data_IF_671860122630
#
_entry.id   IF_671860122630
#
_cell.length_a   1.000
_cell.length_b   1.000
_cell.length_c   1.000
_cell.angle_alpha   90.00
_cell.angle_beta   90.00
_cell.angle_gamma   90.00
#
_symmetry.space_group_name_H-M   'P 1'
#
loop_
_entity.id
_entity.type
_entity.pdbx_description
1 polymer ?
#
# COMPACT_ATOMS: atom_id res chain seq x y z
N UNK A 1 36.48 -3.27 19.41
CA UNK A 1 36.05 -4.32 19.17
C UNK A 1 35.11 -4.38 18.06
N UNK A 2 35.46 -4.92 17.06
CA UNK A 2 34.70 -5.16 15.59
C UNK A 2 33.97 -6.68 16.12
N UNK A 3 32.73 -5.97 15.54
CA UNK A 3 31.87 -7.76 15.64
C UNK A 3 31.64 -7.70 13.70
N UNK A 4 32.40 -8.56 13.32
CA UNK A 4 31.88 -9.06 11.94
C UNK A 4 30.69 -9.83 11.51
N UNK A 5 29.11 -9.20 11.58
CA UNK A 5 28.27 -10.06 11.29
C UNK A 5 28.13 -10.90 9.96
N UNK A 6 28.08 -12.08 10.32
CA UNK A 6 27.76 -13.13 9.30
C UNK A 6 26.75 -12.65 8.68
N UNK A 7 26.24 -12.60 7.34
CA UNK A 7 24.95 -13.15 6.67
C UNK A 7 25.18 -14.38 6.07
N UNK A 8 24.04 -15.56 7.32
CA UNK A 8 23.52 -16.45 6.71
C UNK A 8 22.19 -16.58 6.00
N UNK A 9 22.11 -16.06 5.11
CA UNK A 9 20.81 -16.74 4.01
C UNK A 9 21.09 -18.06 3.57
N UNK A 10 20.63 -18.97 4.24
CA UNK A 10 20.90 -20.18 3.66
C UNK A 10 19.11 -20.56 3.28
N UNK A 11 19.59 -19.87 2.01
CA UNK A 11 18.27 -21.07 1.18
C UNK A 11 18.80 -22.53 1.57
N UNK A 12 18.10 -23.58 1.63
CA UNK A 12 18.42 -24.67 2.67
C UNK A 12 18.94 -25.33 0.67
N UNK A 13 19.76 -25.20 0.05
CA UNK A 13 20.45 -25.70 -0.42
C UNK A 13 21.10 -27.31 0.48
N UNK A 14 20.02 -28.34 0.48
CA UNK A 14 20.07 -29.64 0.89
C UNK A 14 21.38 -29.88 1.16
N UNK A 15 22.30 -30.72 1.90
CA UNK A 15 23.42 -31.29 2.16
C UNK A 15 23.83 -32.46 0.91
N UNK A 16 23.88 -31.62 -0.18
CA UNK A 16 24.08 -32.93 -0.99
C UNK A 16 25.18 -32.40 -1.84
N UNK A 17 26.14 -31.87 -1.34
CA UNK A 17 27.21 -31.37 -1.53
C UNK A 17 28.46 -32.38 -1.46
N UNK A 18 28.39 -33.60 -0.96
CA UNK A 18 29.15 -34.35 -1.12
C UNK A 18 28.99 -35.08 -2.49
N UNK A 19 30.04 -34.41 -3.60
CA UNK A 19 30.07 -35.47 -4.55
C UNK A 19 29.57 -35.55 -5.83
N UNK A 20 28.22 -34.83 -6.22
CA UNK A 20 27.47 -34.79 -7.37
C UNK A 20 27.34 -33.53 -8.26
N UNK A 21 28.00 -33.71 -9.49
CA UNK A 21 27.26 -32.86 -10.42
C UNK A 21 26.16 -31.68 -9.97
N UNK A 22 26.51 -30.60 -10.40
CA UNK A 22 25.46 -29.31 -9.95
C UNK A 22 23.94 -29.80 -11.06
N UNK A 23 22.92 -30.10 -10.21
CA UNK A 23 21.87 -30.05 -11.19
C UNK A 23 21.73 -29.81 -12.57
N UNK A 24 21.71 -29.92 -13.86
CA UNK A 24 20.97 -29.46 -14.72
C UNK A 24 20.40 -28.52 -13.97
N UNK A 25 20.44 -27.20 -14.78
CA UNK A 25 19.02 -26.15 -14.43
C UNK A 25 18.01 -26.52 -15.27
N UNK A 26 17.00 -25.81 -14.40
CA UNK A 26 15.59 -26.71 -14.61
C UNK A 26 14.79 -25.59 -15.71
N UNK A 27 14.63 -26.26 -16.91
CA UNK A 27 14.51 -25.80 -17.99
C UNK A 27 13.28 -24.87 -18.12
N UNK A 28 12.12 -25.46 -17.43
CA UNK A 28 11.00 -24.79 -17.63
C UNK A 28 10.97 -23.35 -16.90
N UNK A 29 11.76 -23.49 -15.87
CA UNK A 29 12.35 -22.58 -14.87
C UNK A 29 12.99 -21.55 -16.03
N UNK A 30 13.99 -22.05 -16.35
CA UNK A 30 14.86 -20.92 -17.42
C UNK A 30 13.87 -20.04 -18.44
N UNK A 31 13.09 -20.81 -19.13
CA UNK A 31 12.16 -20.55 -20.25
C UNK A 31 11.14 -19.69 -19.67
N UNK A 32 10.60 -19.71 -18.42
CA UNK A 32 9.93 -18.59 -18.10
C UNK A 32 10.39 -17.48 -17.52
N UNK A 33 11.39 -17.68 -17.13
CA UNK A 33 12.45 -15.84 -16.94
C UNK A 33 12.55 -15.81 -18.03
N UNK A 34 13.35 -16.74 -19.05
CA UNK A 34 13.01 -16.29 -20.52
C UNK A 34 12.11 -15.01 -21.07
N UNK A 35 10.91 -15.95 -20.55
CA UNK A 35 9.40 -15.21 -21.84
C UNK A 35 9.46 -14.19 -20.82
N UNK A 36 9.22 -14.15 -19.51
CA UNK A 36 9.18 -12.84 -18.60
C UNK A 36 9.95 -11.55 -18.98
N UNK A 37 11.40 -11.88 -19.06
CA UNK A 37 12.44 -10.67 -19.58
C UNK A 37 11.84 -10.24 -20.91
N UNK A 38 11.16 -10.81 -21.80
CA UNK A 38 10.65 -10.13 -22.98
C UNK A 38 9.80 -10.01 -22.97
N UNK A 39 8.45 -10.07 -22.13
CA UNK A 39 7.28 -9.13 -21.59
C UNK A 39 8.18 -7.85 -21.20
N UNK A 40 8.61 -7.92 -19.99
CA UNK A 40 9.05 -6.80 -19.62
C UNK A 40 10.24 -5.99 -20.54
N UNK A 41 10.72 -6.56 -21.62
CA UNK A 41 11.08 -5.61 -22.52
C UNK A 41 10.13 -5.00 -23.10
N UNK A 42 9.47 -5.66 -23.40
CA UNK A 42 7.72 -4.71 -24.13
C UNK A 42 7.49 -3.99 -23.88
N UNK A 43 6.97 -4.26 -22.51
CA UNK A 43 6.49 -2.87 -21.54
C UNK A 43 7.18 -1.87 -21.06
N UNK A 44 8.58 -2.17 -20.95
CA UNK A 44 9.95 -1.34 -20.87
C UNK A 44 9.47 -0.31 -21.72
N UNK A 45 9.58 -0.82 -23.52
CA UNK A 45 9.37 -0.37 -24.43
C UNK A 45 8.16 0.84 -24.54
N UNK A 46 6.92 0.19 -23.86
CA UNK A 46 5.72 1.07 -24.30
C UNK A 46 5.80 2.29 -23.28
N UNK A 47 6.56 1.84 -21.87
CA UNK A 47 6.85 3.01 -20.90
C UNK A 47 7.79 3.86 -21.40
N UNK A 48 8.56 3.68 -22.13
CA UNK A 48 9.61 4.53 -22.72
C UNK A 48 8.77 5.59 -23.77
N UNK A 49 8.22 4.86 -24.54
CA UNK A 49 7.18 5.73 -25.71
C UNK A 49 6.24 6.67 -25.03
N UNK A 50 5.21 6.27 -23.29
CA UNK A 50 4.79 7.18 -23.03
C UNK A 50 5.65 8.12 -22.43
N UNK A 51 6.99 8.23 -21.99
CA UNK A 51 8.15 9.19 -21.56
C UNK A 51 7.60 9.13 -20.04
N UNK A 52 7.66 7.77 -19.68
CA UNK A 52 7.36 7.63 -17.62
C UNK A 52 8.75 6.98 -17.66
N UNK A 53 9.54 7.46 -17.45
CA UNK A 53 11.27 7.01 -17.15
C UNK A 53 11.30 6.07 -16.02
N UNK A 54 10.58 6.58 -14.80
CA UNK A 54 10.81 5.54 -13.47
C UNK A 54 9.99 4.02 -13.72
N UNK A 55 8.98 4.19 -14.62
CA UNK A 55 8.25 3.03 -14.62
C UNK A 55 9.38 2.02 -15.90
N UNK A 56 10.18 2.75 -16.41
CA UNK A 56 11.29 1.77 -17.01
C UNK A 56 12.81 1.37 -16.05
N UNK A 57 13.03 2.20 -15.52
CA UNK A 57 13.48 2.01 -14.23
C UNK A 57 12.93 0.61 -13.87
N UNK A 58 11.27 0.70 -13.22
CA UNK A 58 10.86 -0.25 -12.32
C UNK A 58 11.14 -1.67 -13.40
N UNK A 59 10.95 -1.81 -14.86
CA UNK A 59 11.47 -2.62 -15.38
C UNK A 59 12.28 -3.20 -15.41
N UNK A 60 13.54 -2.74 -15.55
CA UNK A 60 14.97 -2.81 -15.48
C UNK A 60 15.58 -3.48 -13.77
N UNK A 61 14.32 -3.02 -13.40
CA UNK A 61 14.63 -3.58 -11.60
C UNK A 61 13.68 -5.10 -11.27
N UNK A 62 12.38 -4.99 -11.94
CA UNK A 62 11.82 -6.37 -11.91
C UNK A 62 12.46 -7.28 -12.79
N UNK A 63 12.91 -6.94 -13.73
CA UNK A 63 14.29 -7.88 -14.78
C UNK A 63 14.81 -8.49 -14.25
N UNK A 64 15.72 -7.31 -13.34
CA UNK A 64 16.97 -7.90 -12.53
C UNK A 64 16.69 -8.58 -11.63
N UNK A 65 15.08 -8.34 -10.65
CA UNK A 65 15.19 -9.92 -9.48
C UNK A 65 14.83 -10.82 -10.10
N UNK A 66 13.98 -11.02 -11.40
CA UNK A 66 13.82 -12.34 -12.24
C UNK A 66 15.15 -12.80 -12.51
N UNK A 67 16.40 -12.26 -12.45
CA UNK A 67 17.26 -12.59 -12.96
C UNK A 67 18.51 -13.01 -11.69
N UNK A 68 18.46 -12.49 -10.34
CA UNK A 68 19.33 -12.37 -9.18
C UNK A 68 18.36 -12.33 -8.07
N UNK A 69 17.36 -13.98 -8.02
CA UNK A 69 16.06 -13.64 -6.80
C UNK A 69 16.67 -13.39 -5.30
N UNK A 70 18.40 -14.58 -5.18
CA UNK A 70 18.81 -14.66 -3.91
C UNK A 70 19.52 -13.41 -3.64
N UNK A 71 19.69 -12.07 -4.36
CA UNK A 71 20.10 -10.77 -4.12
C UNK A 71 19.35 -9.75 -3.34
N UNK A 72 19.30 -9.35 -2.20
CA UNK A 72 18.66 -8.07 -2.25
C UNK A 72 18.89 -7.19 -3.26
N UNK A 73 17.99 -6.61 -3.69
CA UNK A 73 17.94 -5.13 -4.96
C UNK A 73 17.85 -4.23 -4.02
N UNK A 74 18.22 -3.20 -4.01
CA UNK A 74 18.35 -1.62 -3.75
C UNK A 74 16.95 -1.57 -3.78
N UNK A 75 15.35 -1.46 -3.26
CA UNK A 75 14.30 -0.99 -3.49
C UNK A 75 14.36 0.93 -4.01
N UNK A 76 15.31 1.49 -4.15
CA UNK A 76 15.20 2.51 -4.68
C UNK A 76 14.58 2.85 -6.05
N UNK A 77 13.51 3.04 -5.65
CA UNK A 77 12.73 4.11 -7.14
C UNK A 77 13.04 4.90 -7.30
N UNK A 78 13.26 5.46 -9.04
CA UNK A 78 13.32 6.74 -9.19
C UNK A 78 12.20 7.47 -8.98
N UNK A 79 12.20 8.74 -8.61
CA UNK A 79 10.99 9.39 -8.49
C UNK A 79 10.88 9.96 -10.41
N UNK A 80 9.28 9.81 -10.75
CA UNK A 80 8.81 10.04 -11.91
C UNK A 80 8.03 11.48 -11.76
N UNK A 81 7.90 12.50 -12.52
CA UNK A 81 7.06 13.14 -12.85
C UNK A 81 5.54 12.47 -12.49
N UNK A 82 4.34 13.31 -12.10
CA UNK A 82 2.95 12.59 -12.34
C UNK A 82 2.38 13.13 -14.13
N UNK A 83 2.14 11.76 -14.85
CA UNK A 83 2.07 11.66 -16.23
C UNK A 83 0.51 11.92 -16.55
N UNK A 84 -0.02 12.74 -15.50
CA UNK A 84 -1.36 13.01 -15.77
C UNK A 84 -2.60 12.13 -15.44
N UNK A 85 -4.06 11.79 -15.30
CA UNK A 85 -4.85 11.11 -14.84
C UNK A 85 -4.92 10.15 -16.38
N UNK A 86 -4.94 10.29 -17.99
CA UNK A 86 -5.32 9.51 -18.97
C UNK A 86 -3.92 8.56 -18.72
N UNK A 87 -2.94 9.01 -18.65
CA UNK A 87 -1.81 8.35 -18.81
C UNK A 87 -1.66 7.44 -17.46
N UNK A 88 -2.14 8.08 -15.98
CA UNK A 88 -1.96 7.01 -15.01
C UNK A 88 -2.76 5.80 -15.07
N UNK A 89 -4.06 6.38 -15.60
CA UNK A 89 -5.17 5.17 -16.12
C UNK A 89 -4.46 3.79 -17.11
N UNK A 90 -4.10 4.14 -18.52
CA UNK A 90 -3.36 3.35 -19.34
C UNK A 90 -1.96 2.86 -18.66
N UNK A 91 -1.01 3.60 -17.70
CA UNK A 91 0.06 3.04 -17.19
C UNK A 91 0.12 1.91 -15.51
N UNK A 92 -1.41 1.81 -15.19
CA UNK A 92 -2.16 0.96 -14.30
C UNK A 92 -2.66 -0.27 -15.01
N UNK A 93 -3.36 0.45 -16.14
CA UNK A 93 -3.68 -1.28 -16.95
C UNK A 93 -3.03 -1.72 -17.61
N UNK A 94 -1.89 -1.52 -18.49
CA UNK A 94 -0.57 -1.79 -18.65
C UNK A 94 0.23 -2.79 -18.00
N UNK A 95 0.45 -2.37 -16.49
CA UNK A 95 1.52 -3.05 -15.44
C UNK A 95 0.09 -4.03 -14.94
N UNK A 96 -1.50 -3.88 -15.17
CA UNK A 96 -2.08 -5.17 -14.63
C UNK A 96 -2.18 -6.23 -15.22
N UNK A 97 -2.54 -5.81 -16.91
CA UNK A 97 -2.17 -6.96 -18.11
C UNK A 97 -0.44 -7.69 -18.13
N UNK A 98 0.21 -7.13 -17.95
CA UNK A 98 1.84 -7.69 -18.14
C UNK A 98 2.02 -8.62 -16.46
N UNK A 99 1.34 -8.16 -15.37
CA UNK A 99 0.94 -9.08 -14.59
C UNK A 99 0.03 -10.61 -14.48
N UNK A 100 -0.51 -10.26 -15.59
CA UNK A 100 -1.66 -11.15 -15.89
C UNK A 100 -0.66 -12.40 -16.73
N UNK A 101 -0.25 -11.91 -17.87
CA UNK A 101 0.68 -12.66 -18.78
C UNK A 101 2.00 -13.22 -18.18
N UNK A 102 2.78 -12.63 -17.12
CA UNK A 102 3.97 -12.82 -16.56
C UNK A 102 3.39 -14.71 -14.95
N UNK A 103 2.50 -14.08 -14.94
CA UNK A 103 1.93 -14.83 -13.41
C UNK A 103 1.51 -16.18 -14.85
N UNK A 104 0.97 -16.20 -15.64
CA UNK A 104 0.63 -17.65 -16.59
C UNK A 104 1.66 -18.53 -16.67
N UNK A 105 2.42 -17.26 -17.43
CA UNK A 105 3.87 -18.51 -18.21
C UNK A 105 5.15 -18.63 -16.43
N UNK A 106 4.57 -18.18 -14.98
CA UNK A 106 5.32 -18.86 -13.96
C UNK A 106 4.43 -19.92 -13.69
N UNK A 107 3.07 -20.13 -13.68
CA UNK A 107 2.06 -21.04 -12.92
C UNK A 107 2.28 -22.16 -14.31
N UNK A 108 2.47 -22.28 -15.64
CA UNK A 108 2.71 -23.29 -16.22
C UNK A 108 4.42 -23.85 -16.16
N UNK A 109 5.39 -23.00 -15.75
CA UNK A 109 6.23 -23.56 -15.76
C UNK A 109 6.14 -24.34 -14.01
N UNK A 110 5.31 -23.64 -13.25
CA UNK A 110 5.65 -24.18 -11.64
C UNK A 110 4.76 -25.35 -11.61
N UNK A 111 3.80 -26.33 -12.60
CA UNK A 111 2.78 -27.05 -13.13
C UNK A 111 4.25 -28.23 -13.13
N UNK A 112 5.09 -28.35 -13.90
CA UNK A 112 6.42 -29.09 -14.37
C UNK A 112 7.43 -28.88 -13.64
N UNK A 113 7.77 -28.38 -12.33
CA UNK A 113 9.00 -28.44 -11.82
C UNK A 113 8.48 -28.99 -9.79
N UNK A 114 9.26 -29.18 -9.60
CA UNK A 114 9.12 -29.73 -8.17
C UNK A 114 10.09 -29.19 -6.81
N UNK A 115 10.05 -29.13 -6.04
CA UNK A 115 11.20 -28.50 -4.95
C UNK A 115 11.03 -26.90 -5.07
N UNK A 116 12.33 -26.84 -5.22
CA UNK A 116 12.53 -25.69 -4.63
C UNK A 116 12.42 -24.57 -6.10
N UNK A 117 12.55 -24.65 -7.24
CA UNK A 117 12.33 -24.89 -8.56
C UNK A 117 10.87 -24.26 -8.44
N UNK A 118 10.01 -25.23 -8.35
CA UNK A 118 8.28 -24.96 -8.00
C UNK A 118 8.07 -23.86 -7.07
N UNK A 119 8.71 -24.16 -5.84
CA UNK A 119 8.63 -23.02 -5.03
C UNK A 119 8.68 -21.27 -5.25
N UNK A 120 9.85 -21.24 -6.14
CA UNK A 120 10.48 -20.39 -6.88
C UNK A 120 9.27 -19.78 -7.91
N UNK A 121 9.26 -20.62 -8.87
CA UNK A 121 7.94 -19.89 -9.92
C UNK A 121 6.53 -20.29 -8.80
N UNK A 122 6.43 -20.72 -8.29
CA UNK A 122 4.69 -20.27 -7.51
C UNK A 122 5.22 -18.70 -7.52
N UNK A 123 6.27 -18.16 -5.97
CA UNK A 123 6.57 -16.94 -5.99
C UNK A 123 6.45 -16.29 -6.83
N UNK A 124 7.02 -16.23 -8.04
CA UNK A 124 7.14 -14.84 -8.80
C UNK A 124 5.60 -15.36 -9.17
N UNK A 125 4.35 -16.28 -9.63
CA UNK A 125 3.36 -16.16 -9.93
C UNK A 125 2.46 -15.46 -9.22
N UNK A 126 2.63 -15.69 -8.06
CA UNK A 126 1.70 -14.83 -7.02
C UNK A 126 2.39 -13.76 -6.88
N UNK A 127 3.45 -13.44 -6.92
CA UNK A 127 3.46 -11.50 -7.02
C UNK A 127 3.43 -11.19 -8.19
N UNK A 128 3.12 -11.60 -9.23
CA UNK A 128 2.81 -10.97 -11.04
C UNK A 128 1.39 -10.74 -10.78
N UNK A 129 0.62 -11.99 -9.94
CA UNK A 129 -1.14 -12.17 -9.83
C UNK A 129 -1.28 -10.92 -9.29
N UNK A 130 -0.79 -10.31 -7.80
CA UNK A 130 -0.43 -9.27 -7.26
C UNK A 130 -0.59 -8.11 -8.01
N UNK A 131 -0.47 -7.75 -8.98
CA UNK A 131 0.07 -6.85 -9.38
C UNK A 131 -1.26 -5.96 -10.13
N UNK A 132 -2.39 -6.39 -10.47
CA UNK A 132 -3.84 -6.29 -10.58
C UNK A 132 -4.19 -5.66 -9.44
N UNK A 133 -3.93 -6.20 -8.30
CA UNK A 133 -4.72 -5.37 -7.33
C UNK A 133 -4.47 -4.62 -6.89
N UNK A 134 -2.42 -4.28 -6.97
CA UNK A 134 -1.79 -2.95 -6.72
C UNK A 134 -2.14 -1.70 -7.25
N UNK A 135 -2.93 -2.38 -8.87
CA UNK A 135 -3.33 -1.17 -9.77
C UNK A 135 -4.40 -0.87 -9.20
N UNK A 136 -5.16 -1.61 -8.67
CA UNK A 136 -6.63 -0.87 -8.71
C UNK A 136 -6.36 -0.20 -6.75
N UNK A 137 -5.38 -0.87 -6.03
CA UNK A 137 -5.11 -0.20 -4.71
C UNK A 137 -4.57 1.49 -4.93
N UNK A 138 -4.10 1.59 -5.69
CA UNK A 138 -3.34 3.33 -6.42
C UNK A 138 -4.14 3.86 -6.70
N UNK A 139 -5.08 2.85 -7.49
CA UNK A 139 -5.82 3.80 -8.53
C UNK A 139 -7.11 4.72 -7.81
N UNK A 140 -7.23 3.41 -6.47
CA UNK A 140 -8.28 4.01 -5.35
C UNK A 140 -7.80 5.17 -4.94
N UNK A 141 -6.10 5.15 -4.39
CA UNK A 141 -5.64 5.60 -3.56
C UNK A 141 -5.45 7.62 -4.14
N UNK A 142 -5.43 7.06 -5.33
CA UNK A 142 -5.02 8.43 -6.29
C UNK A 142 -6.67 9.29 -6.65
N UNK A 143 -7.92 8.59 -6.70
CA UNK A 143 -9.20 9.10 -6.88
C UNK A 143 -9.81 9.82 -5.43
N UNK A 144 -8.96 9.27 -3.65
CA UNK A 144 -8.93 9.79 -2.97
C UNK A 144 -8.11 11.05 -2.73
N UNK A 145 -6.88 11.13 -2.88
CA UNK A 145 -5.80 11.89 -2.96
C UNK A 145 -6.19 12.99 -4.24
N UNK A 146 -6.96 13.05 -5.14
CA UNK A 146 -8.16 14.27 -6.09
C UNK A 146 -9.24 15.06 -5.06
N UNK A 147 -9.72 14.14 -4.36
CA UNK A 147 -10.66 14.98 -3.63
C UNK A 147 -9.73 15.97 -2.12
N UNK A 148 -8.82 15.36 -1.85
CA UNK A 148 -8.01 16.07 -0.69
C UNK A 148 -6.66 16.96 -1.60
N UNK A 149 -6.94 17.23 -3.05
CA UNK A 149 -6.03 18.18 -3.72
C UNK A 149 -4.57 17.88 -3.71
N UNK A 150 -4.36 16.78 -3.53
CA UNK A 150 -2.79 15.99 -3.47
C UNK A 150 -2.68 15.32 -4.84
N UNK A 151 -1.07 15.81 -5.07
CA UNK A 151 -0.70 15.27 -6.27
C UNK A 151 -0.81 13.54 -6.29
N UNK A 152 -1.16 12.70 -7.10
CA UNK A 152 -1.06 11.31 -7.39
C UNK A 152 -0.23 10.97 -7.17
N UNK A 153 -0.01 9.88 -6.51
CA UNK A 153 1.17 8.80 -6.36
C UNK A 153 1.14 7.76 -7.49
N UNK A 154 2.37 7.32 -7.40
CA UNK A 154 2.70 6.02 -8.52
C UNK A 154 2.67 5.48 -7.53
N UNK A 155 2.90 3.48 -7.93
CA UNK A 155 3.40 2.64 -7.46
C UNK A 155 4.89 2.44 -7.72
N UNK A 156 5.40 1.83 -6.62
CA UNK A 156 7.01 1.73 -7.09
C UNK A 156 6.78 -0.25 -6.96
N UNK A 157 6.73 -0.42 -8.29
CA UNK A 157 6.37 -1.89 -8.70
C UNK A 157 7.49 -2.88 -8.35
N UNK A 158 8.68 -2.81 -8.52
CA UNK A 158 9.98 -2.89 -7.65
C UNK A 158 10.01 -3.09 -6.28
N UNK A 159 9.63 -2.27 -5.27
CA UNK A 159 9.24 -2.23 -4.28
C UNK A 159 7.87 -3.52 -4.03
N UNK A 160 6.76 -3.31 -4.88
CA UNK A 160 5.67 -4.86 -4.37
C UNK A 160 5.79 -5.65 -4.01
N UNK A 161 7.25 -6.46 -4.50
CA UNK A 161 7.50 -7.75 -4.00
C UNK A 161 8.09 -7.74 -2.63
N UNK A 162 8.28 -7.01 -1.70
CA UNK A 162 8.21 -6.85 -0.16
C UNK A 162 7.11 -7.05 0.37
N UNK A 163 5.95 -6.19 0.05
CA UNK A 163 4.89 -6.69 0.30
C UNK A 163 4.10 -7.69 0.11
N UNK A 164 4.44 -8.18 -1.23
CA UNK A 164 3.91 -9.75 -1.28
C UNK A 164 4.79 -10.84 -0.81
N UNK A 165 6.12 -11.02 -0.41
CA UNK A 165 7.02 -11.69 0.38
C UNK A 165 6.55 -11.71 2.05
N UNK A 166 6.01 -10.39 2.15
CA UNK A 166 5.66 -10.14 3.90
C UNK A 166 4.13 -11.08 3.95
N UNK A 167 3.37 -10.81 2.81
CA UNK A 167 1.95 -11.20 2.96
C UNK A 167 2.03 -12.61 2.86
N UNK A 168 3.17 -13.40 2.05
CA UNK A 168 3.36 -14.35 2.04
C UNK A 168 3.75 -14.71 3.39
N UNK A 169 4.66 -15.05 4.02
CA UNK A 169 5.14 -15.03 5.67
C UNK A 169 3.52 -14.42 6.54
N UNK A 170 3.31 -13.93 6.22
CA UNK A 170 2.51 -13.48 7.35
C UNK A 170 1.12 -14.45 7.35
N UNK A 171 0.59 -14.87 5.63
CA UNK A 171 0.01 -16.58 5.43
C UNK A 171 0.24 -17.83 6.08
N UNK A 172 1.77 -18.04 6.29
CA UNK A 172 2.30 -19.15 6.47
C UNK A 172 2.38 -19.11 7.68
N UNK A 173 2.37 -18.20 8.51
CA UNK A 173 2.27 -18.31 10.21
C UNK A 173 1.61 -17.59 10.83
N UNK A 174 0.33 -17.06 10.39
CA UNK A 174 -0.73 -17.01 11.27
C UNK A 174 -1.56 -17.43 12.47
N UNK A 175 -0.78 -18.62 13.05
CA UNK A 175 -1.41 -19.58 13.91
C UNK A 175 0.11 -19.18 14.73
N UNK A 176 1.03 -18.65 14.54
CA UNK A 176 1.85 -18.51 15.36
C UNK A 176 2.01 -17.42 15.94
N UNK A 177 1.98 -17.61 17.45
CA UNK A 177 2.21 -16.30 18.38
C UNK A 177 2.87 -15.34 17.96
N UNK A 178 4.06 -15.75 17.83
CA UNK A 178 5.85 -14.73 18.03
C UNK A 178 5.01 -13.76 16.74
N UNK A 179 4.36 -14.11 15.38
CA UNK A 179 4.32 -12.92 14.50
C UNK A 179 2.98 -12.77 14.40
N UNK A 180 2.18 -13.28 15.29
CA UNK A 180 0.97 -12.32 15.48
C UNK A 180 0.73 -11.28 16.45
N UNK A 181 2.21 -11.40 17.26
CA UNK A 181 2.23 -10.13 18.50
C UNK A 181 3.17 -8.96 17.64
N UNK A 182 3.75 -9.35 17.07
CA UNK A 182 4.02 -8.01 16.12
C UNK A 182 4.40 -8.33 14.52
N UNK A 183 3.31 -7.55 13.79
CA UNK A 183 3.71 -8.38 12.53
C UNK A 183 4.34 -6.88 11.65
N UNK A 184 4.72 -6.14 12.23
CA UNK A 184 5.50 -5.51 11.24
C UNK A 184 7.36 -5.74 12.08
N UNK A 185 7.15 -7.05 12.20
CA UNK A 185 8.66 -7.66 12.56
C UNK A 185 8.43 -9.05 12.47
N UNK A 186 9.28 -9.23 10.90
CA UNK A 186 9.46 -11.03 10.84
C UNK A 186 10.51 -11.75 11.34
N UNK A 187 10.32 -12.86 12.01
CA UNK A 187 11.34 -13.86 13.03
C UNK A 187 12.12 -14.49 11.55
N UNK A 188 13.28 -14.19 11.52
CA UNK A 188 14.10 -14.97 10.45
C UNK A 188 14.49 -16.81 10.83
N UNK A 189 13.63 -16.80 11.83
CA UNK A 189 13.82 -18.60 11.83
C UNK A 189 12.16 -19.45 11.14
N UNK A 190 11.62 -18.35 11.07
CA UNK A 190 10.26 -18.75 10.69
C UNK A 190 9.60 -19.00 8.57
N UNK A 191 9.20 -19.62 8.86
CA UNK A 191 8.71 -20.40 6.99
C UNK A 191 8.19 -19.23 6.09
N UNK A 192 9.18 -18.81 5.24
CA UNK A 192 8.39 -17.76 4.40
C UNK A 192 9.46 -16.50 4.23
N UNK A 193 10.10 -16.18 5.93
CA UNK A 193 11.31 -14.99 5.74
C UNK A 193 11.81 -14.88 4.60
N UNK A 194 12.42 -13.57 4.41
CA UNK A 194 13.22 -13.30 3.62
C UNK A 194 13.29 -11.72 3.96
N UNK A 195 14.63 -10.84 3.04
CA UNK A 195 15.03 -9.67 3.93
C UNK A 195 14.11 -8.46 3.45
N UNK A 196 13.92 -8.79 2.07
CA UNK A 196 12.55 -8.08 1.39
C UNK A 196 11.24 -8.04 1.63
N UNK A 197 10.67 -9.42 2.35
CA UNK A 197 9.81 -9.13 3.34
C UNK A 197 9.31 -8.67 4.56
N UNK A 198 11.03 -8.87 5.23
CA UNK A 198 11.08 -7.96 6.38
C UNK A 198 11.34 -6.27 6.14
N UNK A 199 11.75 -5.87 5.28
CA UNK A 199 12.17 -4.83 5.19
C UNK A 199 10.50 -3.85 4.86
N UNK A 200 9.20 -4.69 4.33
CA UNK A 200 8.26 -4.42 3.83
C UNK A 200 7.65 -4.34 5.12
N UNK A 201 8.08 -4.90 5.94
CA UNK A 201 7.33 -5.25 7.15
C UNK A 201 7.06 -4.26 8.40
N UNK A 202 8.28 -3.00 8.02
CA UNK A 202 8.39 -1.99 8.98
C UNK A 202 7.52 -0.48 8.13
N UNK A 203 6.52 -1.30 7.19
CA UNK A 203 5.65 -0.19 6.24
C UNK A 203 4.27 -0.53 7.49
N UNK A 204 3.29 0.57 7.05
CA UNK A 204 1.56 0.38 7.42
C UNK A 204 1.55 -0.96 6.77
N UNK A 205 0.72 -1.47 7.53
CA UNK A 205 -0.04 -2.85 7.49
C UNK A 205 -1.69 -3.00 7.51
N UNK A 206 -2.14 -4.07 6.46
CA UNK A 206 -3.46 -4.39 6.70
C UNK A 206 -4.18 -5.69 5.74
N UNK A 207 -5.29 -6.01 6.26
CA UNK A 207 -5.67 -6.79 5.54
C UNK A 207 -6.97 -6.88 4.95
N UNK A 208 -7.43 -7.52 3.93
CA UNK A 208 -8.68 -7.86 2.87
C UNK A 208 -8.38 -7.06 1.44
N UNK A 209 -9.35 -6.42 0.87
CA UNK A 209 -9.27 -6.10 -0.77
C UNK A 209 -7.89 -4.78 -0.70
N UNK A 210 -7.40 -4.87 -1.76
CA UNK A 210 -6.05 -3.50 -1.71
C UNK A 210 -7.37 -2.07 -1.09
N UNK A 211 -8.45 -1.79 -2.01
CA UNK A 211 -8.78 -0.73 -2.12
C UNK A 211 -9.66 -0.36 -0.80
N UNK A 212 -9.96 -1.41 0.03
CA UNK A 212 -10.37 -2.10 1.47
C UNK A 212 -9.26 -0.91 2.22
N UNK A 213 -7.81 -1.97 2.32
CA UNK A 213 -6.94 -1.14 2.82
C UNK A 213 -6.67 -0.03 2.68
N UNK A 214 -6.71 0.21 1.73
CA UNK A 214 -6.43 1.77 1.55
C UNK A 214 -7.35 2.80 1.99
N UNK A 215 -8.58 2.36 2.13
CA UNK A 215 -9.93 3.55 2.65
C UNK A 215 -9.58 3.14 4.16
N UNK A 216 -9.13 1.72 5.00
CA UNK A 216 -8.91 1.87 6.10
C UNK A 216 -7.60 2.66 6.63
N UNK A 217 -6.62 2.72 5.63
CA UNK A 217 -5.44 3.11 6.08
C UNK A 217 -5.53 4.90 5.84
N UNK A 218 -6.49 5.50 5.23
CA UNK A 218 -6.79 7.17 4.94
C UNK A 218 -7.98 7.22 6.27
N UNK A 219 -8.73 6.06 6.33
CA UNK A 219 -9.45 6.64 7.56
C UNK A 219 -8.54 6.24 8.97
N UNK A 220 -7.29 5.97 8.94
CA UNK A 220 -7.11 5.84 10.21
C UNK A 220 -5.69 7.03 10.84
N UNK A 221 -5.93 7.38 11.90
CA UNK A 221 -4.75 8.42 12.08
C UNK A 221 -3.42 8.48 12.25
N UNK A 222 -2.82 7.33 12.52
CA UNK A 222 -0.96 6.60 12.23
C UNK A 222 -1.52 5.84 11.02
N UNK A 223 -1.50 5.19 10.31
CA UNK A 223 -1.59 4.50 9.39
C UNK A 223 -1.69 5.21 7.80
N UNK A 224 -1.91 6.51 8.12
CA UNK A 224 -2.13 7.40 6.75
C UNK A 224 -1.29 8.16 6.55
N UNK A 225 -0.68 8.15 6.92
CA UNK A 225 0.80 9.14 6.70
C UNK A 225 1.01 8.68 5.82
N UNK A 226 2.02 7.69 5.43
CA UNK A 226 2.54 7.03 4.10
C UNK A 226 1.89 7.29 3.07
N UNK A 227 0.57 6.88 2.93
CA UNK A 227 -0.22 7.24 1.74
C UNK A 227 -1.16 8.20 1.47
N UNK A 228 -0.81 9.34 2.85
CA UNK A 228 -1.72 10.63 2.80
C UNK A 228 -0.45 11.83 2.30
N UNK A 229 0.82 11.47 2.46
CA UNK A 229 1.59 12.60 2.70
C UNK A 229 1.34 13.70 1.33
N UNK A 230 1.68 14.95 2.36
CA UNK A 230 1.91 16.32 0.78
C UNK A 230 3.18 15.96 -0.14
N UNK A 231 4.23 15.25 0.25
CA UNK A 231 5.32 14.82 -0.30
C UNK A 231 5.73 13.21 -0.73
N UNK A 232 4.64 12.47 -0.68
CA UNK A 232 4.61 11.34 -1.21
C UNK A 232 4.37 11.34 -2.62
N UNK A 233 5.24 11.27 -3.40
CA UNK A 233 5.41 10.74 -4.85
C UNK A 233 4.81 9.33 -5.20
N UNK A 234 5.67 8.10 -4.29
CA UNK A 234 5.66 6.51 -4.56
C UNK A 234 5.25 6.12 -3.54
N UNK A 235 4.53 5.22 -3.36
CA UNK A 235 4.29 3.88 -2.88
C UNK A 235 5.22 2.83 -3.23
N UNK A 236 5.54 1.83 -2.30
CA UNK A 236 6.00 0.43 -2.01
C UNK A 236 4.49 0.10 -1.67
N UNK A 237 3.55 -0.58 -2.26
CA UNK A 237 2.55 -1.00 -1.93
C UNK A 237 2.37 -2.33 -2.47
N UNK A 238 2.25 -3.64 -1.48
CA UNK A 238 1.60 -5.07 -2.26
C UNK A 238 1.43 -5.67 -1.28
N UNK A 239 1.21 -7.13 -1.98
CA UNK A 239 0.78 -7.97 -0.91
C UNK A 239 0.35 -9.07 -1.22
N UNK A 240 -0.68 -9.74 -0.62
CA UNK A 240 -0.85 -11.01 -0.83
C UNK A 240 -2.45 -11.25 -1.95
N UNK A 241 -3.19 -11.44 -2.54
CA UNK A 241 -4.05 -11.33 -2.85
C UNK A 241 -4.99 -13.12 -3.45
N UNK A 242 -6.17 -12.65 -3.64
CA UNK A 242 -7.19 -11.79 -2.99
C UNK A 242 -7.23 -11.74 -1.10
N UNK A 243 -7.55 -11.02 -0.93
CA UNK A 243 -8.17 -10.50 0.44
C UNK A 243 -7.02 -10.53 1.78
N UNK A 244 -5.49 -10.57 1.15
CA UNK A 244 -4.37 -11.09 1.99
C UNK A 244 -3.91 -9.72 2.79
N UNK A 245 -2.84 -10.33 3.40
CA UNK A 245 -1.91 -9.46 4.22
C UNK A 245 -1.22 -8.43 3.01
N UNK A 246 -1.00 -7.01 2.96
CA UNK A 246 -0.92 -5.85 2.36
C UNK A 246 0.21 -5.05 3.57
N UNK A 247 1.13 -4.49 2.65
CA UNK A 247 2.22 -3.45 3.28
C UNK A 247 2.56 -2.29 2.47
N UNK A 248 2.31 -1.23 3.02
CA UNK A 248 2.18 -0.03 2.34
C UNK A 248 3.85 0.63 3.10
N UNK A 249 4.71 1.31 2.12
CA UNK A 249 5.11 2.52 2.76
C UNK A 249 5.96 3.64 1.55
N UNK A 250 6.09 4.59 2.29
CA UNK A 250 6.82 5.91 0.90
C UNK A 250 7.56 5.44 0.68
N UNK A 251 7.63 4.94 -0.53
CA UNK A 251 8.73 4.57 -1.63
C UNK A 251 10.11 6.01 -2.30
N UNK A 252 9.41 7.10 -1.70
CA UNK A 252 10.13 8.57 -1.48
C UNK A 252 9.99 9.14 -3.26
N UNK A 253 11.06 9.54 -3.77
CA UNK A 253 10.79 10.65 -5.14
C UNK A 253 10.06 12.18 -4.65
N UNK A 254 10.80 12.81 -4.97
CA UNK A 254 9.89 14.68 -5.01
C UNK A 254 9.50 14.88 -4.06
N UNK A 255 9.55 16.41 -3.58
CA UNK A 255 8.21 17.08 -3.24
C UNK A 255 6.98 17.16 -4.02
N UNK A 256 6.13 16.51 -3.47
CA UNK A 256 4.86 16.95 -4.09
C UNK A 256 4.66 17.96 -4.24
N UNK A 257 4.33 18.61 -5.41
CA UNK A 257 4.05 20.00 -5.16
C UNK A 257 2.30 20.37 -4.55
N UNK A 258 2.40 20.48 -3.46
CA UNK A 258 1.31 20.85 -3.08
C UNK A 258 0.25 22.06 -3.66
N UNK A 259 -0.79 21.86 -4.35
CA UNK A 259 -1.45 23.10 -4.96
C UNK A 259 -2.33 23.59 -4.50
N UNK A 260 -2.60 23.22 -3.30
CA UNK A 260 -4.10 23.95 -2.25
C UNK A 260 -3.43 24.81 -0.61
N UNK A 261 -4.12 25.60 -0.33
CA UNK A 261 -3.37 26.13 1.61
C UNK A 261 -3.83 25.44 1.89
N UNK A 262 -4.99 25.22 1.33
CA UNK A 262 -5.40 23.63 2.86
C UNK A 262 -5.99 22.38 1.93
N UNK A 263 -5.24 21.54 2.78
CA UNK A 263 -5.52 19.82 2.26
C UNK A 263 -6.47 19.30 3.17
N UNK A 264 -7.35 18.10 2.80
CA UNK A 264 -8.68 17.71 3.62
C UNK A 264 -8.63 16.49 3.64
N UNK A 265 -8.76 15.47 4.61
CA UNK A 265 -9.64 14.31 4.44
C UNK A 265 -10.58 14.22 5.18
N UNK A 266 -11.62 13.60 4.95
CA UNK A 266 -12.11 13.17 3.25
C UNK A 266 -11.86 14.42 2.63
N UNK A 267 -11.44 14.47 1.03
CA UNK A 267 -11.83 15.89 0.12
C UNK A 267 -13.30 16.61 0.20
N UNK A 268 -13.10 17.44 -0.45
CA UNK A 268 -14.51 18.14 -0.61
C UNK A 268 -15.27 17.94 -1.50
N UNK A 269 -16.13 17.12 -1.23
CA UNK A 269 -17.75 16.40 -2.28
C UNK A 269 -16.89 15.21 -2.01
N UNK A 270 -16.14 14.36 -1.31
CA UNK A 270 -15.74 12.92 -1.20
C UNK A 270 -16.91 11.76 -1.01
N UNK A 271 -17.09 10.69 -1.21
CA UNK A 271 -17.95 9.90 -1.59
C UNK A 271 -17.50 8.54 -0.87
N UNK A 272 -18.32 7.84 -0.34
CA UNK A 272 -18.05 6.56 0.12
C UNK A 272 -17.25 6.59 1.37
N UNK A 273 -17.77 8.08 1.90
CA UNK A 273 -16.55 7.63 3.50
C UNK A 273 -16.87 6.74 4.61
N UNK A 274 -16.49 5.92 5.04
CA UNK A 274 -16.61 4.85 6.28
C UNK A 274 -17.26 5.63 7.26
N UNK A 275 -18.42 5.43 7.42
CA UNK A 275 -19.18 6.74 8.91
C UNK A 275 -18.57 5.99 10.04
N UNK A 276 -17.64 5.13 10.34
CA UNK A 276 -17.27 4.54 11.74
C UNK A 276 -15.57 4.91 11.60
N UNK A 277 -15.11 5.30 12.90
CA UNK A 277 -13.47 5.12 13.42
C UNK A 277 -13.39 3.83 13.97
N UNK A 278 -12.48 3.50 13.87
CA UNK A 278 -11.68 2.05 14.51
C UNK A 278 -10.96 1.17 14.10
N UNK A 279 -10.41 0.47 14.46
CA UNK A 279 -9.42 -1.00 13.78
C UNK A 279 -8.27 -0.11 13.86
N UNK A 280 -7.77 0.56 15.01
CA UNK A 280 -6.23 1.08 14.55
C UNK A 280 -5.02 0.83 16.52
N UNK A 281 -4.24 0.29 15.98
CA UNK A 281 -3.28 -0.12 16.61
C UNK A 281 -2.25 0.73 16.66
N UNK A 282 -1.87 1.48 17.89
CA UNK A 282 -2.64 1.49 19.13
C UNK A 282 -4.08 2.28 18.95
N UNK A 283 -4.77 2.07 19.67
CA UNK A 283 -6.25 2.97 19.61
C UNK A 283 -6.17 4.46 20.25
N UNK A 284 -6.59 5.20 19.21
CA UNK A 284 -6.18 6.78 19.92
C UNK A 284 -7.40 7.11 20.37
N UNK A 285 -8.33 6.59 20.54
CA UNK A 285 -9.69 6.41 21.41
C UNK A 285 -9.90 5.89 22.30
N UNK A 286 -8.72 5.36 23.18
CA UNK A 286 -8.39 4.86 24.67
C UNK A 286 -8.35 5.59 25.76
N UNK A 287 -7.75 7.20 25.08
CA UNK A 287 -7.73 8.35 26.44
C UNK A 287 -9.40 8.80 26.05
N UNK A 288 -10.27 8.56 25.66
CA UNK A 288 -11.63 8.58 25.59
C UNK A 288 -12.53 7.71 26.35
N UNK A 289 -12.10 6.47 26.13
CA UNK A 289 -12.76 5.18 26.96
C UNK A 289 -13.32 4.81 26.04
N UNK A 290 -12.99 4.92 24.53
CA UNK A 290 -13.79 4.27 23.72
C UNK A 290 -12.92 3.39 22.39
N UNK A 291 -13.33 2.52 21.99
CA UNK A 291 -12.92 1.29 21.21
C UNK A 291 -13.27 1.60 19.87
N UNK A 292 -14.52 2.54 19.32
CA UNK A 292 -14.87 2.72 17.96
C UNK A 292 -15.81 4.61 18.08
N UNK A 293 -15.73 5.18 17.19
CA UNK A 293 -16.13 6.61 16.93
C UNK A 293 -17.37 6.39 15.71
N UNK A 294 -17.60 8.18 15.37
CA UNK A 294 -17.88 8.31 13.72
C UNK A 294 -16.67 8.46 12.99
N UNK A 295 -16.54 8.95 12.11
CA UNK A 295 -15.94 9.29 10.93
C UNK A 295 -14.44 10.17 11.43
N UNK A 296 -13.43 9.85 11.36
CA UNK A 296 -12.16 10.26 10.71
C UNK A 296 -12.16 11.54 9.61
N UNK A 297 -11.87 12.96 9.80
CA UNK A 297 -11.65 14.06 8.87
C UNK A 297 -10.52 14.50 9.73
N UNK A 298 -9.83 15.17 8.77
CA UNK A 298 -8.37 15.97 9.09
C UNK A 298 -8.21 17.52 8.24
N UNK A 299 -7.61 18.00 8.40
CA UNK A 299 -7.65 19.59 8.19
C UNK A 299 -6.19 19.87 8.47
N UNK A 300 -5.52 19.78 7.21
CA UNK A 300 -3.91 20.38 7.16
C UNK A 300 -3.54 21.69 6.30
N UNK A 301 -3.58 23.18 7.30
CA UNK A 301 -3.48 24.28 6.57
C UNK A 301 -1.60 24.95 6.83
N UNK A 302 -1.31 24.45 4.98
CA UNK A 302 -0.24 24.82 4.87
C UNK A 302 0.12 26.42 4.68
N UNK A 303 -1.25 26.96 4.66
CA UNK A 303 -0.74 28.76 4.40
C UNK A 303 -2.05 28.99 5.11
N UNK A 304 -2.12 30.54 5.97
CA UNK A 304 -3.23 30.70 6.34
C UNK A 304 -4.42 30.19 7.55
N UNK A 305 -3.54 29.12 8.38
CA UNK A 305 -4.27 28.46 9.07
C UNK A 305 -5.40 29.83 10.66
N UNK A 306 -6.45 29.58 10.69
CA UNK A 306 -6.84 30.68 10.94
C UNK A 306 -6.64 30.62 12.45
N UNK A 307 -6.97 31.72 13.39
CA UNK A 307 -6.23 32.18 14.18
C UNK A 307 -7.26 31.40 15.76
N UNK A 308 -7.07 30.48 16.29
CA UNK A 308 -7.58 29.68 16.95
C UNK A 308 -8.68 29.08 16.05
N UNK A 309 -8.64 27.99 15.72
CA UNK A 309 -10.21 27.73 15.02
C UNK A 309 -11.18 26.78 15.81
N UNK A 310 -12.64 27.50 15.39
CA UNK A 310 -13.60 26.64 15.64
C UNK A 310 -14.18 25.55 14.75
N UNK A 311 -14.36 24.14 14.89
CA UNK A 311 -14.30 23.09 14.01
C UNK A 311 -16.19 22.14 14.20
N UNK A 312 -16.25 22.82 13.37
CA UNK A 312 -17.85 21.85 13.79
C UNK A 312 -17.99 21.15 12.65
N UNK A 313 -19.05 19.72 12.92
CA UNK A 313 -19.65 19.00 11.67
C UNK A 313 -20.92 18.77 12.04
N UNK A 314 -21.93 19.25 10.82
CA UNK A 314 -23.35 19.39 10.60
C UNK A 314 -23.55 18.38 9.95
N UNK A 315 -24.94 17.72 9.90
CA UNK A 315 -25.70 16.87 9.52
C UNK A 315 -26.84 17.85 8.17
N UNK A 316 -27.45 17.13 7.35
CA UNK A 316 -28.16 17.77 6.33
C UNK A 316 -29.20 18.54 6.77
N UNK A 317 -29.35 18.23 7.99
CA UNK A 317 -30.29 19.19 9.03
C UNK A 317 -29.78 20.41 9.56
N UNK A 318 -28.45 20.75 9.49
CA UNK A 318 -27.78 21.02 10.61
C UNK A 318 -27.46 21.23 11.46
N UNK A 319 -27.75 20.26 12.57
CA UNK A 319 -27.21 19.80 13.75
C UNK A 319 -25.55 19.71 13.89
N UNK A 320 -25.50 20.13 14.50
CA UNK A 320 -24.09 20.11 15.50
C UNK A 320 -23.44 18.29 15.75
N UNK A 321 -22.40 17.72 15.40
CA UNK A 321 -22.15 16.66 15.98
C UNK A 321 -21.30 16.88 17.33
N UNK A 322 -21.04 16.06 17.86
CA UNK A 322 -19.86 16.35 19.26
C UNK A 322 -18.61 15.61 18.47
N UNK A 323 -17.54 16.57 18.80
CA UNK A 323 -16.21 16.02 18.05
C UNK A 323 -15.10 15.87 18.99
N UNK A 324 -14.31 14.71 19.29
CA UNK A 324 -13.10 14.63 19.72
C UNK A 324 -11.77 14.61 18.90
N UNK A 325 -10.61 15.48 19.33
CA UNK A 325 -9.91 16.16 18.82
C UNK A 325 -8.51 15.12 18.95
N UNK A 326 -8.38 14.49 17.99
CA UNK A 326 -7.04 13.41 18.08
C UNK A 326 -5.93 14.23 18.25
N UNK A 327 -5.08 15.23 17.02
CA UNK A 327 -4.26 16.01 17.02
C UNK A 327 -4.66 17.20 16.27
N UNK A 328 -3.41 17.86 16.40
CA UNK A 328 -3.48 19.51 16.29
C UNK A 328 -2.76 19.69 15.60
N UNK A 329 -1.92 19.03 14.38
CA UNK A 329 -0.96 19.79 12.95
C UNK A 329 -0.87 18.60 12.59
N UNK A 330 -1.63 17.41 11.75
CA UNK A 330 -2.84 18.06 11.20
C UNK A 330 -3.87 17.91 12.08
N UNK A 331 -4.75 18.94 12.01
CA UNK A 331 -5.96 19.13 12.87
C UNK A 331 -6.82 17.69 12.79
N UNK A 332 -6.60 17.00 13.48
CA UNK A 332 -7.30 15.56 12.99
C UNK A 332 -8.78 15.44 14.47
N UNK A 333 -10.29 15.41 13.57
CA UNK A 333 -11.31 14.82 14.62
C UNK A 333 -11.47 13.77 14.23
N UNK A 334 -12.46 13.08 15.11
CA UNK A 334 -13.67 12.18 14.63
C UNK A 334 -15.17 12.55 15.10
N UNK A 335 -16.22 12.33 15.07
CA UNK A 335 -17.35 12.41 15.70
C UNK A 335 -17.57 11.22 16.46
N UNK A 336 -18.38 11.81 17.91
CA UNK A 336 -18.22 10.83 18.83
C UNK A 336 -18.97 9.82 18.76
N UNK A 337 -19.74 10.30 17.90
CA UNK A 337 -21.28 8.70 17.25
C UNK A 337 -20.74 8.31 16.04
N UNK A 338 -21.29 7.34 15.40
CA UNK A 338 -21.14 6.79 14.45
C UNK A 338 -22.12 7.51 13.45
N UNK A 339 -22.07 8.15 12.23
CA UNK A 339 -22.69 9.02 11.52
C UNK A 339 -23.06 7.80 10.73
N UNK A 340 -24.41 8.71 9.69
CA UNK A 340 -25.73 8.06 9.58
C UNK A 340 -24.84 7.60 7.91
N UNK A 341 -25.03 6.59 7.16
CA UNK A 341 -24.70 6.14 6.18
C UNK A 341 -25.54 6.56 5.39
N UNK A 342 -24.83 6.78 3.85
CA UNK A 342 -25.25 7.72 2.80
C UNK A 342 -25.54 9.19 3.33
N UNK A 343 -25.17 9.57 3.87
CA UNK A 343 -25.72 11.02 4.37
C UNK A 343 -24.57 12.16 3.96
N UNK A 344 -24.64 13.26 3.65
CA UNK A 344 -23.54 14.11 3.48
C UNK A 344 -23.34 14.96 4.58
N UNK A 345 -22.26 15.32 5.11
CA UNK A 345 -22.00 15.99 5.99
C UNK A 345 -21.35 17.13 5.51
N UNK A 346 -21.33 18.42 5.97
CA UNK A 346 -20.47 19.70 6.19
C UNK A 346 -19.62 19.88 7.51
N UNK A 347 -18.03 19.99 7.25
CA UNK A 347 -17.19 20.33 7.96
C UNK A 347 -17.10 22.04 7.78
N UNK A 348 -17.47 23.03 9.21
CA UNK A 348 -17.02 24.19 8.98
C UNK A 348 -16.17 24.50 9.72
N UNK A 349 -15.08 25.11 9.39
CA UNK A 349 -13.86 25.95 10.22
C UNK A 349 -14.09 27.32 10.36
N UNK A 350 -14.20 27.67 11.52
CA UNK A 350 -13.85 29.84 11.72
C UNK A 350 -13.12 29.91 12.81
N UNK A 351 -12.13 31.10 12.64
CA UNK A 351 -11.43 31.66 13.29
C UNK A 351 -11.92 33.03 13.85
N UNK A 352 -10.89 32.98 14.99
CA UNK A 352 -11.75 34.29 15.59
C UNK A 352 -10.81 35.47 15.26
N UNK A 353 -10.24 35.49 13.82
CA UNK A 353 -10.08 36.38 13.01
C UNK A 353 -10.98 36.29 11.95
N UNK A 354 -11.73 36.31 12.23
CA UNK A 354 -12.92 36.17 11.40
C UNK A 354 -12.49 34.90 9.41
N UNK A 355 -11.06 34.47 9.74
CA UNK A 355 -11.55 33.23 8.30
C UNK A 355 -12.56 32.10 8.39
N UNK A 356 -13.17 32.08 7.61
CA UNK A 356 -13.92 31.23 7.18
C UNK A 356 -13.26 29.71 6.03
N UNK A 357 -13.53 28.75 6.62
CA UNK A 357 -13.28 27.14 5.16
C UNK A 357 -14.47 26.43 5.87
N UNK A 358 -14.98 25.84 4.52
CA UNK A 358 -15.93 24.56 4.77
C UNK A 358 -15.41 23.87 3.73
N UNK A 359 -16.10 22.36 3.68
CA UNK A 359 -15.79 21.44 2.91
C UNK A 359 -17.01 20.47 3.55
N UNK A 360 -17.52 19.69 2.58
CA UNK A 360 -18.37 18.34 3.01
C UNK A 360 -17.81 17.02 2.30
N UNK A 361 -18.25 16.41 2.60
CA UNK A 361 -18.20 14.52 2.12
C UNK A 361 -19.25 14.07 2.56
N UNK A 362 -19.78 12.54 1.74
CA UNK A 362 -20.80 11.30 1.74
C UNK A 362 -20.46 10.43 2.77
N UNK A 363 -21.26 10.15 3.43
CA UNK A 363 -20.79 8.58 4.29
C UNK A 363 -21.27 7.49 3.17
N UNK A 364 -20.35 6.47 3.19
CA UNK A 364 -21.24 5.34 2.20
C UNK A 364 -22.06 4.26 2.94
N UNK A 365 -22.42 3.34 2.71
CA UNK A 365 -23.19 2.28 3.35
C UNK A 365 -21.99 1.64 4.38
N UNK A 366 -22.35 0.63 5.60
CA UNK A 366 -21.58 -0.18 6.29
C UNK A 366 -20.42 -0.51 5.13
N UNK A 367 -19.18 -0.11 5.31
CA UNK A 367 -18.44 -1.08 4.53
C UNK A 367 -18.63 -2.81 4.92
N UNK A 368 -19.40 -3.53 3.81
CA UNK A 368 -20.05 -4.75 3.96
C UNK A 368 -18.63 -6.07 3.44
N UNK A 369 -17.46 -6.02 4.85
CA UNK A 369 -16.85 -6.75 4.21
C UNK A 369 -17.34 -8.05 5.26
N UNK A 370 -18.01 -8.83 4.29
CA UNK A 370 -17.72 -10.16 4.76
C UNK A 370 -16.46 -10.60 4.04
N UNK A 371 -15.51 -9.74 4.28
CA UNK A 371 -14.05 -10.51 3.89
C UNK A 371 -13.60 -10.94 5.19
N UNK A 372 -13.73 -11.84 5.70
CA UNK A 372 -13.04 -13.25 6.04
C UNK A 372 -12.31 -12.67 7.77
N UNK A 373 -12.70 -12.09 8.52
CA UNK A 373 -12.08 -11.68 9.70
C UNK A 373 -13.13 -13.10 11.01
N UNK A 374 -13.03 -14.49 10.44
CA UNK A 374 -13.64 -15.96 11.22
C UNK A 374 -12.60 -15.57 11.92
N UNK A 375 -12.78 -15.30 13.25
CA UNK A 375 -11.73 -15.69 14.33
C UNK A 375 -11.17 -17.12 14.55
#
# INVERSE_FOLDING_TARGET
MTRAAAFCLCLSASAAFAQGKAAAPNQPLLDARKSAIEELTKLRGSMAQLGCKGEVDDCDSVMKKILEPSKSINDKGMGTPYPGDEKLAELMKTWSEAGDRLSASFKEAAAQLEGDAKAEAEMFAGWFESWSHVAKGVTHLNRRRKFCKLTPVMADWSGTLGGYLHGVYMAKNRDNRAAASDPHHEDGKLPGYTLEGAAAAGGILGGGSSEYVMDSWLGSEYHREPVWSRNCSRVCFGGLAPGGWWSCRNGGGGSGNVLADVITFPGDGDTDISPIFGGEGPNPLEKYGMSQSGTLFVIDFLRGKPKKPTVTLKDPEGNASELLELGKAPMSFVAKNALKENTKYTVEVLGQDGAKFSFSFTTGGKWGGKGGQEK
#
